data_IF_435290538313
#
_entry.id   IF_435290538313
#
_cell.length_a   1.000
_cell.length_b   1.000
_cell.length_c   1.000
_cell.angle_alpha   90.00
_cell.angle_beta   90.00
_cell.angle_gamma   90.00
#
_symmetry.space_group_name_H-M   'P 1'
#
loop_
_entity.id
_entity.type
_entity.pdbx_description
1 polymer ?
#
# COMPACT_ATOMS: atom_id res chain seq x y z
N UNK A 1 8.83 -7.74 8.18
CA UNK A 1 8.64 -7.30 7.21
C UNK A 1 7.04 -7.32 6.34
N UNK A 2 6.26 -7.75 6.81
CA UNK A 2 4.81 -7.90 6.58
C UNK A 2 4.16 -6.12 7.32
N UNK A 3 4.59 -5.88 8.76
CA UNK A 3 4.07 -4.85 8.99
C UNK A 3 4.88 -3.26 8.07
N UNK A 4 5.48 -3.20 7.40
CA UNK A 4 6.46 -2.39 6.57
C UNK A 4 5.84 -2.40 5.05
N UNK A 5 5.03 -3.25 4.63
CA UNK A 5 4.42 -3.84 3.25
C UNK A 5 3.14 -2.63 2.94
N UNK A 6 2.42 -2.81 4.55
CA UNK A 6 1.06 -1.99 4.43
C UNK A 6 0.97 -1.15 3.43
N UNK A 7 1.73 -0.39 3.48
CA UNK A 7 2.09 1.16 2.52
C UNK A 7 2.78 1.34 2.00
N UNK A 8 3.91 0.78 1.69
CA UNK A 8 4.80 0.65 0.44
C UNK A 8 5.40 -0.67 0.24
N UNK A 9 6.02 -0.97 -1.16
CA UNK A 9 6.99 -2.05 -1.55
C UNK A 9 8.21 -1.88 -0.30
N UNK A 10 8.43 -3.15 -0.37
CA UNK A 10 9.69 -3.28 0.34
C UNK A 10 10.88 -2.94 -0.73
N UNK A 11 10.90 -2.41 -2.23
CA UNK A 11 11.65 -2.67 -2.56
C UNK A 11 11.98 -0.94 -2.92
N UNK A 12 11.09 -0.18 -2.10
CA UNK A 12 11.14 1.50 -1.86
C UNK A 12 12.61 1.25 -0.53
N UNK A 13 12.63 0.59 0.47
CA UNK A 13 13.58 0.71 1.30
C UNK A 13 15.00 0.26 0.32
N UNK A 14 14.94 -0.91 -0.18
CA UNK A 14 16.16 -1.91 -0.98
C UNK A 14 16.67 -0.76 -1.55
N UNK A 15 16.04 0.18 -2.54
CA UNK A 15 16.69 1.47 -3.36
C UNK A 15 16.96 2.04 -2.58
N UNK A 16 16.79 2.98 -0.96
CA UNK A 16 17.65 3.49 -0.32
C UNK A 16 18.90 3.39 0.00
N UNK A 17 19.74 4.31 -0.06
CA UNK A 17 21.06 4.30 0.75
C UNK A 17 21.06 5.26 1.99
N UNK A 18 21.19 5.23 2.92
CA UNK A 18 20.97 6.22 3.25
C UNK A 18 21.90 5.84 4.84
N UNK A 19 22.40 6.95 5.52
CA UNK A 19 23.82 7.08 7.13
C UNK A 19 22.62 6.31 7.59
N UNK A 20 23.19 5.56 9.27
CA UNK A 20 22.65 5.70 10.61
C UNK A 20 21.26 6.60 10.92
N UNK A 21 21.71 8.10 11.37
CA UNK A 21 21.37 9.34 11.48
C UNK A 21 19.78 9.17 10.33
N UNK A 22 19.88 8.94 9.42
CA UNK A 22 19.08 9.36 8.08
C UNK A 22 17.52 7.79 8.49
N UNK A 23 18.12 6.95 8.81
CA UNK A 23 17.45 5.49 8.71
C UNK A 23 17.07 6.00 10.14
N UNK A 24 17.01 6.46 11.27
CA UNK A 24 16.98 6.60 12.71
C UNK A 24 15.45 7.72 12.63
N UNK A 25 15.88 8.45 11.65
CA UNK A 25 14.93 9.63 11.47
C UNK A 25 13.24 9.16 10.29
N UNK A 26 14.29 7.92 9.61
CA UNK A 26 13.12 7.32 8.85
C UNK A 26 12.23 6.45 9.52
N UNK A 27 12.61 5.44 10.22
CA UNK A 27 11.76 4.86 11.42
C UNK A 27 11.18 5.53 12.20
N UNK A 28 11.48 6.83 12.76
CA UNK A 28 10.47 7.54 13.58
C UNK A 28 9.50 8.32 12.74
N UNK A 29 9.49 8.36 11.96
CA UNK A 29 8.81 9.33 10.69
C UNK A 29 8.25 8.02 10.76
N UNK A 30 8.05 6.82 10.44
CA UNK A 30 6.84 5.84 9.81
C UNK A 30 6.26 5.38 11.10
N UNK A 31 6.89 5.13 12.33
CA UNK A 31 5.89 5.18 13.76
C UNK A 31 5.27 6.56 13.85
N UNK A 32 5.55 7.50 13.70
CA UNK A 32 4.48 8.70 13.94
C UNK A 32 3.22 8.94 12.56
N UNK A 33 3.76 8.14 11.49
CA UNK A 33 2.41 8.02 10.40
C UNK A 33 1.98 6.55 10.52
N UNK A 34 1.61 5.82 11.70
CA UNK A 34 0.98 4.81 12.40
C UNK A 34 1.80 3.26 12.23
N UNK A 35 2.88 3.32 11.89
CA UNK A 35 4.10 1.84 11.91
C UNK A 35 3.82 1.78 13.11
N UNK A 36 3.06 0.15 13.26
CA UNK A 36 3.48 -0.41 15.01
C UNK A 36 4.70 -1.20 14.83
N UNK A 37 5.65 0.23 15.32
CA UNK A 37 6.91 -0.78 15.30
C UNK A 37 6.82 -0.56 16.90
N UNK A 38 7.50 -1.32 17.84
CA UNK A 38 7.97 -0.54 19.48
C UNK A 38 9.31 -0.52 19.09
N UNK A 39 9.80 0.29 20.41
CA UNK A 39 10.73 1.17 20.37
C UNK A 39 11.95 0.09 20.20
N UNK A 40 12.02 -0.90 21.24
CA UNK A 40 12.94 -2.22 20.83
C UNK A 40 13.20 -2.46 19.30
N UNK A 41 12.35 -2.90 19.00
CA UNK A 41 12.30 -3.24 17.74
C UNK A 41 12.92 -2.35 16.81
N UNK A 42 12.58 -0.99 17.07
CA UNK A 42 12.92 0.31 15.90
C UNK A 42 14.81 0.84 16.26
N UNK A 43 15.43 -0.03 17.41
CA UNK A 43 16.50 0.10 17.57
C UNK A 43 17.36 -1.17 16.60
N UNK A 44 16.90 -2.37 16.63
CA UNK A 44 16.93 -3.59 15.81
C UNK A 44 16.44 -2.96 14.69
N UNK A 45 15.84 -2.55 14.15
CA UNK A 45 15.38 -2.10 12.37
C UNK A 45 16.20 -1.33 12.06
N UNK A 46 16.59 -0.35 12.77
CA UNK A 46 17.40 0.69 12.36
C UNK A 46 19.30 0.33 12.06
N UNK A 47 19.42 -0.57 13.23
CA UNK A 47 20.90 -1.54 13.43
C UNK A 47 20.51 -1.99 11.68
N UNK A 48 19.70 -3.31 11.45
CA UNK A 48 19.70 -3.66 10.28
C UNK A 48 19.71 -2.80 8.69
N UNK A 49 18.73 -1.70 8.64
CA UNK A 49 18.72 -1.18 8.00
C UNK A 49 20.17 -0.35 7.27
N UNK A 50 20.61 0.11 8.83
CA UNK A 50 21.98 0.77 8.55
C UNK A 50 23.66 -0.26 7.84
N UNK A 51 23.17 -1.52 8.32
CA UNK A 51 23.79 -2.56 7.79
C UNK A 51 23.98 -2.83 6.68
N UNK A 52 22.71 -2.88 6.18
CA UNK A 52 22.62 -3.37 4.89
C UNK A 52 22.26 -2.60 3.90
N UNK A 53 21.68 -1.23 3.96
CA UNK A 53 21.38 -0.29 2.99
C UNK A 53 22.18 1.09 3.44
N UNK A 54 23.32 1.22 3.48
CA UNK A 54 24.33 2.70 4.01
C UNK A 54 24.90 2.83 2.79
N UNK A 55 25.24 4.09 2.58
CA UNK A 55 25.90 4.90 0.83
C UNK A 55 26.23 3.70 0.32
N UNK A 56 27.45 3.07 1.09
CA UNK A 56 28.39 2.38 -0.12
C UNK A 56 27.90 1.23 0.09
N UNK A 57 27.12 0.77 0.17
CA UNK A 57 26.41 -0.83 -0.26
C UNK A 57 26.15 -0.88 -1.59
N UNK A 58 26.53 -1.79 -2.05
CA UNK A 58 26.01 -2.06 -3.32
C UNK A 58 24.76 -2.14 -3.89
N UNK A 59 24.36 -1.78 -5.06
CA UNK A 59 23.03 -1.78 -5.84
C UNK A 59 22.90 -2.98 -6.18
N UNK A 60 22.12 -4.14 -4.78
CA UNK A 60 21.87 -5.42 -5.16
C UNK A 60 20.28 -4.80 -4.85
N UNK A 61 19.66 -4.21 -6.03
CA UNK A 61 18.40 -5.37 -6.46
C UNK A 61 18.63 -6.95 -6.33
N UNK A 62 17.54 -6.89 -5.61
CA UNK A 62 17.71 -8.90 -5.33
C UNK A 62 17.24 -9.18 -7.05
N UNK A 63 17.88 -10.67 -7.02
CA UNK A 63 17.72 -10.45 -8.90
C UNK A 63 16.14 -10.80 -8.38
N UNK A 64 15.03 -10.08 -9.33
CA UNK A 64 13.95 -9.86 -9.50
C UNK A 64 13.72 -11.77 -10.56
N UNK A 65 13.04 -12.41 -9.35
CA UNK A 65 12.57 -13.75 -9.42
C UNK A 65 12.12 -13.76 -11.13
N UNK A 66 12.60 -14.45 -12.43
CA UNK A 66 12.62 -14.46 -13.56
C UNK A 66 11.02 -15.43 -13.62
N UNK A 67 10.72 -16.15 -12.48
CA UNK A 67 9.66 -16.97 -12.74
C UNK A 67 8.57 -15.79 -12.03
N UNK A 68 8.78 -14.83 -11.05
CA UNK A 68 7.92 -14.18 -10.81
C UNK A 68 7.22 -12.92 -11.78
N UNK A 69 8.27 -12.97 -12.91
CA UNK A 69 8.11 -11.93 -14.21
C UNK A 69 7.28 -13.00 -14.84
N UNK A 70 7.31 -14.30 -14.90
CA UNK A 70 6.72 -15.34 -16.05
C UNK A 70 5.34 -15.55 -15.26
N UNK A 71 4.64 -15.31 -14.09
CA UNK A 71 3.57 -15.26 -13.48
C UNK A 71 2.48 -14.36 -14.39
N UNK A 72 1.86 -15.28 -15.11
CA UNK A 72 0.88 -14.31 -15.30
C UNK A 72 -0.01 -13.61 -14.33
N UNK A 73 -0.35 -12.19 -15.55
CA UNK A 73 -1.40 -11.16 -14.32
C UNK A 73 -2.07 -12.60 -13.93
N UNK A 74 -2.47 -11.99 -12.91
CA UNK A 74 -3.68 -12.88 -11.89
C UNK A 74 -4.82 -11.87 -12.29
N UNK A 75 -5.33 -12.60 -12.89
CA UNK A 75 -6.89 -12.22 -13.76
C UNK A 75 -6.85 -12.28 -15.21
N UNK A 76 -6.87 -12.82 -16.28
CA UNK A 76 -8.47 -12.81 -16.53
C UNK A 76 -9.69 -12.70 -15.66
N UNK A 77 -9.87 -11.81 -15.66
CA UNK A 77 -11.64 -11.51 -15.25
C UNK A 77 -12.15 -12.63 -16.50
N UNK A 78 -13.33 -12.92 -16.62
CA UNK A 78 -13.69 -14.03 -17.57
C UNK A 78 -14.36 -12.73 -18.20
N UNK A 79 -14.56 -12.88 -19.89
CA UNK A 79 -14.83 -11.39 -20.57
C UNK A 79 -16.46 -11.43 -20.38
N UNK A 80 -17.34 -11.97 -19.40
CA UNK A 80 -18.59 -12.20 -19.55
C UNK A 80 -19.11 -11.50 -18.12
N UNK A 81 -18.01 -10.83 -17.04
CA UNK A 81 -18.72 -10.33 -15.63
C UNK A 81 -19.38 -9.32 -16.33
N UNK A 82 -20.81 -9.14 -16.14
CA UNK A 82 -21.97 -7.97 -16.49
C UNK A 82 -21.30 -6.97 -15.13
N UNK A 83 -22.00 -5.72 -15.25
CA UNK A 83 -21.85 -4.30 -14.66
C UNK A 83 -21.07 -5.18 -13.23
N UNK A 84 -19.95 -5.14 -12.33
CA UNK A 84 -19.61 -5.22 -11.40
C UNK A 84 -20.33 -4.02 -9.96
N UNK A 85 -21.35 -5.25 -9.43
CA UNK A 85 -21.67 -4.70 -8.40
C UNK A 85 -21.50 -4.80 -6.76
N UNK A 86 -21.08 -3.58 -6.88
CA UNK A 86 -20.28 -3.40 -5.42
C UNK A 86 -21.22 -4.07 -3.71
N UNK A 87 -20.62 -4.64 -3.13
CA UNK A 87 -21.27 -5.11 -1.69
C UNK A 87 -20.50 -4.28 -0.13
N UNK A 88 -21.08 -3.14 0.27
CA UNK A 88 -20.85 -2.21 0.98
C UNK A 88 -20.15 -2.97 2.22
N UNK A 89 -20.89 -3.69 3.12
CA UNK A 89 -20.57 -4.78 3.97
C UNK A 89 -18.93 -5.63 4.10
N UNK A 90 -19.10 -5.86 2.71
CA UNK A 90 -17.92 -6.68 2.38
C UNK A 90 -16.37 -5.91 2.24
N UNK A 91 -17.42 -4.75 1.70
CA UNK A 91 -15.91 -3.33 1.08
C UNK A 91 -15.45 -2.94 2.43
N UNK A 92 -16.25 -2.73 3.76
CA UNK A 92 -15.80 -1.88 4.76
C UNK A 92 -14.78 -3.05 5.68
N UNK A 93 -14.72 -4.57 5.41
CA UNK A 93 -14.02 -5.36 5.80
C UNK A 93 -12.20 -5.18 5.58
N UNK A 94 -12.38 -4.84 3.65
CA UNK A 94 -11.27 -5.10 2.69
C UNK A 94 -10.83 -3.68 2.95
N UNK A 95 -11.41 -2.56 3.05
CA UNK A 95 -11.43 -1.54 3.60
C UNK A 95 -10.37 -0.95 4.69
N UNK A 96 -10.70 -1.86 5.71
CA UNK A 96 -10.02 -1.79 7.12
C UNK A 96 -8.64 -2.74 7.14
N UNK A 97 -8.27 -3.73 6.55
CA UNK A 97 -7.50 -4.37 6.46
C UNK A 97 -6.40 -4.06 5.46
N UNK A 98 -6.72 -3.22 4.29
CA UNK A 98 -5.90 -2.56 3.57
C UNK A 98 -5.60 -1.17 3.18
N UNK A 99 -6.41 -0.75 3.51
CA UNK A 99 -6.68 0.92 3.07
C UNK A 99 -6.72 2.30 4.48
N UNK A 100 -7.32 1.41 5.13
CA UNK A 100 -7.06 2.11 6.69
C UNK A 100 -5.76 2.52 7.15
N UNK A 101 -5.31 2.06 7.17
CA UNK A 101 -3.75 2.36 7.40
C UNK A 101 -3.60 3.63 7.22
N UNK A 102 -3.49 4.04 5.64
CA UNK A 102 -3.28 5.48 5.31
C UNK A 102 -4.14 6.38 5.03
N UNK A 103 -5.57 5.82 5.16
CA UNK A 103 -6.89 6.40 4.71
C UNK A 103 -7.44 7.01 6.10
N UNK A 104 -7.11 6.28 7.41
CA UNK A 104 -7.88 6.55 8.28
C UNK A 104 -8.92 5.33 8.99
N UNK A 105 -9.36 5.50 9.77
CA UNK A 105 -10.63 4.26 10.34
C UNK A 105 -11.49 5.50 9.41
N UNK A 106 -12.69 4.80 9.43
CA UNK A 106 -13.83 5.09 8.04
C UNK A 106 -13.64 6.10 7.36
N UNK A 107 -12.46 6.28 7.20
CA UNK A 107 -12.22 6.99 5.92
C UNK A 107 -12.13 8.19 5.98
N UNK A 108 -11.44 8.74 7.33
CA UNK A 108 -11.27 10.16 7.90
C UNK A 108 -10.37 10.74 7.24
N UNK A 109 -8.96 10.30 6.76
CA UNK A 109 -7.81 10.62 6.37
C UNK A 109 -6.84 10.41 7.65
N UNK A 110 -5.35 10.00 7.19
CA UNK A 110 -4.34 10.44 8.07
C UNK A 110 -3.58 10.46 7.41
N UNK A 111 -2.16 9.63 6.93
CA UNK A 111 -1.25 9.91 5.71
C UNK A 111 -1.82 9.78 4.89
N UNK A 112 -2.33 9.51 4.10
CA UNK A 112 -3.38 9.75 3.14
C UNK A 112 -4.24 10.54 2.64
N UNK A 113 -5.21 11.14 2.02
CA UNK A 113 -5.94 11.59 1.61
C UNK A 113 -7.37 11.07 2.32
N UNK A 114 -8.39 12.24 2.97
CA UNK A 114 -9.35 11.53 3.61
C UNK A 114 -10.06 11.49 2.05
N UNK A 115 -11.20 9.85 2.53
CA UNK A 115 -11.90 9.45 1.31
C UNK A 115 -13.35 9.64 1.88
N UNK A 116 -13.81 10.13 2.60
CA UNK A 116 -15.41 9.64 3.01
C UNK A 116 -15.84 11.13 2.57
N UNK A 117 -16.76 11.54 1.41
CA UNK A 117 -17.27 12.41 0.88
C UNK A 117 -16.49 13.59 0.03
N UNK A 118 -15.24 12.12 -0.50
CA UNK A 118 -14.33 12.83 -1.68
C UNK A 118 -15.06 12.87 -2.50
N UNK A 119 -15.03 14.30 -3.77
CA UNK A 119 -15.55 14.09 -4.77
C UNK A 119 -14.86 12.86 -6.01
N UNK A 120 -13.89 12.47 -5.68
CA UNK A 120 -13.15 11.31 -6.89
C UNK A 120 -14.34 10.28 -6.33
N UNK A 121 -14.81 9.94 -5.24
CA UNK A 121 -15.97 8.61 -5.82
C UNK A 121 -16.94 8.73 -6.59
N UNK A 122 -17.05 10.15 -7.06
CA UNK A 122 -17.75 10.88 -8.42
C UNK A 122 -17.45 10.24 -9.77
N UNK A 123 -16.11 10.06 -9.73
CA UNK A 123 -15.31 9.58 -10.69
C UNK A 123 -14.64 8.28 -11.10
N UNK A 124 -15.49 7.62 -11.40
CA UNK A 124 -15.27 5.97 -11.30
C UNK A 124 -13.67 5.79 -12.58
N UNK A 125 -13.51 6.11 -13.57
CA UNK A 125 -12.43 6.28 -14.21
C UNK A 125 -11.18 6.60 -13.29
N UNK A 126 -11.50 7.86 -12.53
CA UNK A 126 -10.23 8.17 -11.78
C UNK A 126 -9.93 7.86 -10.54
N UNK A 127 -11.10 7.03 -9.82
CA UNK A 127 -10.93 6.29 -8.63
C UNK A 127 -10.16 4.69 -9.12
N UNK A 128 -10.81 4.19 -10.30
CA UNK A 128 -10.35 2.83 -10.47
C UNK A 128 -9.05 3.06 -10.99
N UNK A 129 -8.29 4.01 -11.91
CA UNK A 129 -7.53 4.44 -12.24
C UNK A 129 -6.29 4.26 -11.51
N UNK A 130 -6.51 5.39 -9.94
CA UNK A 130 -6.10 6.18 -8.92
C UNK A 130 -5.25 4.67 -7.76
N UNK A 131 -6.76 3.57 -7.80
CA UNK A 131 -6.68 2.21 -6.87
C UNK A 131 -5.98 1.31 -7.77
N UNK A 132 -5.72 0.78 -9.01
CA UNK A 132 -5.39 -0.18 -9.72
C UNK A 132 -3.90 0.04 -10.28
N UNK A 133 -3.67 1.67 -10.36
CA UNK A 133 -2.38 1.94 -10.68
C UNK A 133 -1.42 2.73 -9.51
N UNK A 134 -2.21 2.88 -8.62
CA UNK A 134 -1.51 3.79 -7.82
C UNK A 134 -1.05 5.19 -7.94
N UNK A 135 -0.94 5.85 -6.97
CA UNK A 135 -0.51 7.26 -7.19
C UNK A 135 0.53 7.77 -6.43
N UNK A 136 1.63 8.41 -6.73
CA UNK A 136 2.59 9.09 -5.64
C UNK A 136 2.97 7.77 -4.52
N UNK A 137 2.65 7.70 -3.25
CA UNK A 137 2.79 7.26 -2.29
C UNK A 137 1.85 6.11 -2.12
N UNK A 138 0.86 6.01 -2.68
CA UNK A 138 -0.33 5.37 -2.80
C UNK A 138 -0.01 4.17 -3.69
N UNK A 139 0.45 3.06 -3.08
CA UNK A 139 0.90 1.92 -3.79
C UNK A 139 -0.13 1.69 -4.69
N UNK A 140 0.31 0.53 -6.03
CA UNK A 140 -0.80 -0.19 -7.13
C UNK A 140 -1.52 -1.40 -6.13
N UNK A 141 -3.14 -1.88 -6.48
CA UNK A 141 -3.72 -2.60 -5.82
C UNK A 141 -4.76 -3.42 -6.53
N UNK A 142 -4.65 -3.47 -8.23
CA UNK A 142 -4.57 -4.13 -9.34
C UNK A 142 -4.30 -5.65 -9.39
N UNK A 143 -3.08 -6.14 -8.50
CA UNK A 143 -2.03 -7.24 -7.87
C UNK A 143 -2.52 -7.55 -6.66
N UNK A 144 -3.25 -6.90 -6.19
CA UNK A 144 -3.78 -7.48 -4.40
C UNK A 144 -4.76 -8.09 -4.67
N UNK A 145 -5.71 -6.89 -5.01
CA UNK A 145 -7.11 -7.11 -4.68
C UNK A 145 -7.82 -7.31 -5.54
N UNK A 146 -8.95 -8.44 -6.31
CA UNK A 146 -9.79 -8.42 -7.16
C UNK A 146 -10.83 -7.02 -7.73
N UNK A 147 -11.24 -7.19 -8.81
CA UNK A 147 -11.82 -5.72 -9.45
C UNK A 147 -13.20 -5.75 -8.14
N UNK A 148 -13.41 -6.86 -8.25
CA UNK A 148 -14.84 -7.17 -7.67
C UNK A 148 -14.57 -6.43 -5.81
N UNK A 149 -13.46 -6.68 -4.86
CA UNK A 149 -12.80 -6.32 -3.71
C UNK A 149 -12.29 -4.39 -3.75
N UNK A 150 -12.42 -4.12 -5.51
CA UNK A 150 -12.19 -2.77 -5.08
C UNK A 150 -13.94 -2.46 -5.42
N UNK A 151 -14.82 -2.69 -6.09
CA UNK A 151 -16.16 -2.06 -6.41
C UNK A 151 -16.57 -2.48 -4.96
N UNK A 152 -16.50 -3.39 -3.87
CA UNK A 152 -17.11 -3.61 -2.43
C UNK A 152 -16.18 -2.22 -2.07
N UNK A 153 -15.26 -1.50 -2.21
CA UNK A 153 -14.81 -0.85 -1.33
C UNK A 153 -15.23 0.72 -1.89
N UNK A 154 -15.50 0.74 -3.45
CA UNK A 154 -15.85 1.67 -3.68
C UNK A 154 -17.53 1.84 -3.18
N UNK A 155 -18.28 1.17 -3.54
CA UNK A 155 -19.33 1.28 -2.71
C UNK A 155 -19.57 1.33 -1.08
N UNK A 156 -18.87 1.21 -0.14
CA UNK A 156 -18.69 1.74 0.53
C UNK A 156 -18.15 2.88 0.96
N UNK A 157 -17.04 3.47 0.13
CA UNK A 157 -16.49 4.89 0.73
C UNK A 157 -17.91 5.59 0.30
N UNK A 158 -18.99 5.41 -1.03
CA UNK A 158 -20.16 6.27 -1.15
C UNK A 158 -20.89 5.91 0.33
N UNK A 159 -20.50 5.37 0.63
CA UNK A 159 -21.81 5.45 2.11
C UNK A 159 -20.94 6.33 3.07
N UNK A 160 -20.10 6.72 3.14
CA UNK A 160 -19.27 7.99 4.03
C UNK A 160 -19.52 9.38 3.34
#
# INVERSE_FOLDING_TARGET
>A
VARCSVCHSPDLVAQQRLPKDRWLATVEKMKHWGAEIADDEAELLVRYLSARYHPAAPDQLPPVDSELRKAEPLTQEPADAGPLVGVATRGAGIFEHNCQACHGAGATGGMGPKLAKNPILKHDDLFWETVLHGRGPMPAWGSVLSQQDIADIHTWLLTK
#
